data_IF_167499762212
#
_entry.id   IF_167499762212
#
_cell.length_a   1.000
_cell.length_b   1.000
_cell.length_c   1.000
_cell.angle_alpha   90.00
_cell.angle_beta   90.00
_cell.angle_gamma   90.00
#
_symmetry.space_group_name_H-M   'P 1'
#
loop_
_entity.id
_entity.type
_entity.pdbx_description
1 polymer ?
#
# COMPACT_ATOMS: atom_id res chain seq x y z
N UNK A 1 -25.91 21.58 -17.94
CA UNK A 1 -27.13 20.70 -17.83
C UNK A 1 -28.15 21.03 -19.02
N UNK A 2 -28.18 21.87 -19.97
CA UNK A 2 -29.36 22.12 -21.33
C UNK A 2 -29.09 20.67 -22.25
N UNK A 3 -27.59 20.87 -22.47
CA UNK A 3 -27.14 19.72 -23.28
C UNK A 3 -27.69 17.79 -22.79
N UNK A 4 -27.35 17.70 -21.62
CA UNK A 4 -28.56 16.24 -21.17
C UNK A 4 -29.81 16.26 -21.12
N UNK A 5 -30.70 17.56 -21.09
CA UNK A 5 -31.73 17.60 -20.58
C UNK A 5 -32.55 17.29 -22.75
N UNK A 6 -31.63 18.19 -23.67
CA UNK A 6 -31.88 17.88 -25.30
C UNK A 6 -31.90 16.41 -25.36
N UNK A 7 -30.55 15.62 -25.05
CA UNK A 7 -30.73 14.50 -25.32
C UNK A 7 -31.70 13.80 -24.93
N UNK A 8 -32.03 13.70 -23.38
CA UNK A 8 -33.18 12.92 -22.67
C UNK A 8 -34.36 13.63 -23.06
N UNK A 9 -34.53 14.38 -24.25
CA UNK A 9 -35.95 14.74 -24.73
C UNK A 9 -36.28 13.76 -26.33
N UNK A 10 -34.96 13.57 -26.81
CA UNK A 10 -34.49 13.30 -28.26
C UNK A 10 -34.54 11.85 -27.94
N UNK A 11 -35.76 10.50 -27.65
CA UNK A 11 -35.86 8.85 -27.55
C UNK A 11 -35.66 8.91 -28.86
N UNK A 12 -35.25 8.23 -30.10
CA UNK A 12 -35.47 7.38 -31.39
C UNK A 12 -36.61 6.02 -30.99
N UNK A 13 -35.20 5.07 -30.85
CA UNK A 13 -36.37 3.61 -30.29
C UNK A 13 -36.26 3.07 -29.00
N UNK A 14 -37.80 3.14 -27.94
CA UNK A 14 -37.71 2.49 -26.64
C UNK A 14 -38.13 1.09 -26.90
N UNK A 15 -37.66 0.90 -25.59
CA UNK A 15 -38.25 -0.94 -25.26
C UNK A 15 -37.53 -1.50 -26.03
N UNK A 16 -36.16 -1.79 -26.37
CA UNK A 16 -35.32 -2.34 -27.40
C UNK A 16 -35.15 -3.74 -26.55
N UNK A 17 -36.00 -4.85 -27.35
CA UNK A 17 -35.76 -6.01 -27.46
C UNK A 17 -34.46 -6.39 -28.10
N UNK A 18 -33.97 -7.63 -27.75
CA UNK A 18 -32.72 -8.64 -28.75
C UNK A 18 -33.12 -10.02 -28.55
N UNK A 19 -33.30 -10.33 -29.32
CA UNK A 19 -33.82 -12.00 -29.56
C UNK A 19 -32.58 -12.56 -30.16
N UNK A 20 -32.14 -13.31 -29.53
CA UNK A 20 -31.05 -13.71 -29.87
C UNK A 20 -31.10 -15.35 -30.55
N UNK A 21 -29.96 -15.89 -31.20
CA UNK A 21 -30.26 -17.26 -32.20
C UNK A 21 -30.23 -18.56 -31.17
N UNK A 22 -31.05 -19.82 -31.45
CA UNK A 22 -31.14 -20.67 -30.67
C UNK A 22 -31.68 -21.24 -29.28
N UNK A 23 -31.05 -22.55 -28.74
CA UNK A 23 -32.12 -22.17 -27.45
C UNK A 23 -31.70 -21.99 -26.14
N UNK A 24 -30.04 -21.74 -25.99
CA UNK A 24 -29.74 -21.32 -25.23
C UNK A 24 -29.38 -19.65 -24.88
N UNK A 25 -30.18 -18.95 -23.73
CA UNK A 25 -29.96 -17.67 -23.37
C UNK A 25 -28.83 -17.33 -23.18
N UNK A 26 -27.95 -16.47 -24.23
CA UNK A 26 -26.71 -16.14 -24.20
C UNK A 26 -26.44 -14.58 -22.60
N UNK A 27 -25.23 -15.11 -22.26
CA UNK A 27 -24.72 -13.72 -20.93
C UNK A 27 -24.78 -12.51 -21.49
N UNK A 28 -25.75 -11.25 -22.02
CA UNK A 28 -25.54 -10.52 -22.19
C UNK A 28 -25.17 -9.41 -21.58
N UNK A 29 -24.77 -8.09 -22.17
CA UNK A 29 -24.77 -6.60 -20.84
C UNK A 29 -24.57 -5.67 -22.43
N UNK A 30 -25.14 -4.65 -21.53
CA UNK A 30 -25.61 -4.75 -20.48
C UNK A 30 -27.43 -5.43 -20.23
N UNK A 31 -27.50 -6.21 -18.87
CA UNK A 31 -28.39 -6.98 -18.56
C UNK A 31 -29.84 -6.59 -19.04
N UNK A 32 -30.08 -5.31 -19.11
CA UNK A 32 -31.47 -4.56 -19.63
C UNK A 32 -31.26 -3.06 -20.78
N UNK A 33 -31.62 -3.40 -21.39
CA UNK A 33 -31.20 -2.38 -22.87
C UNK A 33 -31.82 -1.17 -22.42
N UNK A 34 -31.12 -0.26 -22.96
CA UNK A 34 -30.95 1.03 -22.52
C UNK A 34 -31.79 1.63 -23.96
N UNK A 35 -33.27 2.61 -23.81
CA UNK A 35 -33.53 3.51 -24.88
C UNK A 35 -32.42 4.15 -25.50
N UNK A 36 -32.69 4.46 -26.86
CA UNK A 36 -31.57 4.74 -28.09
C UNK A 36 -31.70 6.58 -28.16
N UNK A 37 -31.04 6.87 -27.68
CA UNK A 37 -30.97 8.56 -27.93
C UNK A 37 -30.82 8.97 -29.22
N UNK A 38 -30.40 9.81 -29.81
CA UNK A 38 -30.42 10.65 -31.46
C UNK A 38 -29.01 10.89 -31.21
N UNK A 39 -27.82 10.82 -31.94
CA UNK A 39 -26.69 10.64 -31.91
C UNK A 39 -25.61 9.99 -30.88
N UNK A 40 -26.59 8.86 -30.24
CA UNK A 40 -25.04 7.86 -29.60
C UNK A 40 -25.84 6.95 -29.80
N UNK A 41 -24.83 5.85 -30.30
CA UNK A 41 -25.00 4.60 -30.67
C UNK A 41 -24.92 3.88 -29.29
N UNK A 42 -25.90 2.53 -29.12
CA UNK A 42 -26.04 1.45 -28.13
C UNK A 42 -25.11 0.70 -28.47
N UNK A 43 -24.38 0.51 -27.55
CA UNK A 43 -23.45 -1.17 -27.57
C UNK A 43 -23.85 -1.93 -26.85
N UNK A 44 -24.19 -3.65 -27.44
CA UNK A 44 -24.33 -4.45 -26.67
C UNK A 44 -23.78 -5.62 -26.73
N UNK A 45 -23.18 -6.08 -25.64
CA UNK A 45 -21.88 -7.65 -25.89
C UNK A 45 -22.85 -8.60 -25.35
N UNK A 46 -22.22 -9.75 -26.11
CA UNK A 46 -23.30 -10.84 -25.80
C UNK A 46 -21.81 -12.34 -25.99
N UNK A 47 -21.91 -13.08 -24.93
CA UNK A 47 -21.29 -14.39 -24.90
C UNK A 47 -22.42 -15.32 -25.41
N UNK A 48 -22.13 -15.79 -26.91
CA UNK A 48 -22.66 -16.73 -27.31
C UNK A 48 -22.07 -18.07 -27.64
N UNK A 49 -22.86 -19.26 -27.44
CA UNK A 49 -21.95 -21.06 -27.66
C UNK A 49 -22.53 -21.05 -28.92
N UNK A 50 -23.01 -20.48 -29.69
CA UNK A 50 -23.15 -20.77 -31.26
C UNK A 50 -22.62 -19.83 -31.71
N UNK A 51 -22.66 -19.82 -33.32
CA UNK A 51 -21.67 -19.17 -34.47
C UNK A 51 -23.11 -18.63 -35.61
N UNK A 52 -23.56 -19.26 -36.00
CA UNK A 52 -24.61 -18.92 -36.60
C UNK A 52 -26.35 -18.59 -36.14
N UNK A 53 -27.31 -17.79 -37.13
CA UNK A 53 -28.41 -17.45 -36.74
C UNK A 53 -29.01 -15.96 -37.10
N UNK A 54 -30.03 -16.06 -36.94
CA UNK A 54 -30.82 -14.73 -37.27
C UNK A 54 -31.11 -14.00 -35.99
N UNK A 55 -30.49 -12.54 -35.70
CA UNK A 55 -30.80 -11.86 -34.13
C UNK A 55 -31.94 -11.01 -35.04
N UNK A 56 -33.06 -11.28 -33.74
CA UNK A 56 -34.24 -10.12 -34.41
C UNK A 56 -34.06 -8.68 -33.14
N UNK A 57 -34.13 -7.66 -33.61
CA UNK A 57 -33.93 -6.43 -32.64
C UNK A 57 -35.44 -5.59 -32.68
N UNK A 58 -35.87 -5.65 -31.90
CA UNK A 58 -36.99 -4.74 -31.77
C UNK A 58 -37.58 -3.73 -30.76
N UNK A 59 -38.36 -2.69 -31.61
CA UNK A 59 -38.61 -2.11 -30.07
C UNK A 59 -39.78 -0.93 -30.81
N UNK A 60 -39.66 0.38 -29.78
CA UNK A 60 -41.16 0.90 -30.64
C UNK A 60 -40.05 2.47 -30.77
N UNK A 61 -41.10 2.70 -32.12
CA UNK A 61 -40.75 4.31 -32.43
C UNK A 61 -42.04 5.20 -32.19
N UNK A 62 -41.62 6.63 -32.56
CA UNK A 62 -42.89 7.54 -33.10
C UNK A 62 -43.86 6.85 -34.08
N UNK A 63 -44.95 6.59 -33.78
CA UNK A 63 -46.13 5.99 -34.37
C UNK A 63 -46.11 4.14 -34.75
N UNK A 64 -45.11 3.92 -33.80
CA UNK A 64 -44.96 2.12 -34.10
C UNK A 64 -44.26 1.39 -33.66
N UNK A 65 -44.55 -0.03 -34.52
CA UNK A 65 -43.27 -0.86 -34.33
C UNK A 65 -41.97 -1.14 -34.79
N UNK A 66 -40.43 -1.32 -34.30
CA UNK A 66 -40.01 -0.95 -35.28
C UNK A 66 -38.97 -2.45 -34.95
N UNK A 67 -38.70 -3.21 -36.18
CA UNK A 67 -38.16 -4.80 -36.19
C UNK A 67 -37.02 -4.48 -37.09
N UNK A 68 -36.10 -4.78 -36.56
CA UNK A 68 -34.93 -5.69 -37.77
C UNK A 68 -34.22 -6.79 -37.93
N UNK A 69 -33.78 -7.49 -38.72
CA UNK A 69 -33.11 -8.57 -38.57
C UNK A 69 -31.92 -8.55 -39.12
N UNK A 70 -30.90 -9.48 -38.59
CA UNK A 70 -29.63 -9.30 -38.78
C UNK A 70 -29.21 -11.37 -39.28
N UNK A 71 -28.49 -11.25 -39.94
CA UNK A 71 -27.83 -12.86 -39.62
C UNK A 71 -26.49 -12.67 -39.20
N UNK A 72 -25.78 -13.27 -38.29
CA UNK A 72 -24.70 -13.20 -37.48
C UNK A 72 -24.06 -13.84 -38.72
N UNK A 73 -22.96 -13.92 -39.02
CA UNK A 73 -21.75 -13.71 -40.37
C UNK A 73 -21.18 -14.20 -38.81
N UNK A 74 -20.33 -15.71 -39.17
CA UNK A 74 -19.21 -16.30 -38.04
C UNK A 74 -18.37 -15.11 -38.29
N UNK A 75 -17.58 -14.38 -37.07
CA UNK A 75 -17.07 -13.12 -37.37
C UNK A 75 -15.75 -13.39 -37.05
N UNK A 76 -14.93 -12.43 -37.31
CA UNK A 76 -13.54 -12.46 -37.44
C UNK A 76 -13.22 -12.47 -36.01
N UNK A 77 -11.88 -13.14 -35.18
CA UNK A 77 -11.73 -12.75 -33.96
C UNK A 77 -11.66 -11.87 -33.65
N UNK A 78 -11.31 -11.66 -32.38
CA UNK A 78 -10.64 -9.98 -32.45
C UNK A 78 -10.69 -9.83 -30.92
N UNK A 79 -9.61 -9.75 -30.22
CA UNK A 79 -9.04 -9.81 -29.39
C UNK A 79 -9.40 -8.83 -27.96
N UNK A 80 -9.92 -7.82 -28.45
CA UNK A 80 -10.78 -6.57 -27.37
C UNK A 80 -11.80 -6.64 -27.77
N UNK A 81 -13.29 -7.82 -28.22
CA UNK A 81 -14.24 -7.77 -28.03
C UNK A 81 -14.45 -8.51 -26.35
N UNK A 82 -13.87 -9.73 -26.54
CA UNK A 82 -14.11 -10.49 -25.02
C UNK A 82 -13.49 -9.30 -23.64
N UNK A 83 -12.81 -8.56 -24.15
CA UNK A 83 -12.71 -7.56 -22.77
C UNK A 83 -13.66 -6.59 -22.84
N UNK A 84 -14.31 -6.09 -23.82
CA UNK A 84 -15.23 -5.53 -23.93
C UNK A 84 -16.30 -5.72 -23.18
N UNK A 85 -16.79 -7.39 -23.51
CA UNK A 85 -18.24 -8.40 -22.77
C UNK A 85 -17.47 -8.19 -21.39
N UNK A 86 -16.37 -8.44 -21.00
CA UNK A 86 -15.77 -8.87 -19.74
C UNK A 86 -15.77 -7.42 -18.89
N UNK A 87 -15.94 -6.27 -18.90
CA UNK A 87 -15.66 -5.04 -18.49
C UNK A 87 -17.23 -5.02 -18.47
N UNK A 88 -18.39 -5.08 -19.16
CA UNK A 88 -20.26 -5.00 -19.02
C UNK A 88 -20.29 -5.80 -17.93
N UNK A 89 -19.70 -7.05 -18.24
CA UNK A 89 -19.81 -8.71 -16.96
C UNK A 89 -19.99 -7.31 -15.72
N UNK A 90 -18.13 -6.87 -15.11
CA UNK A 90 -17.73 -6.30 -14.22
C UNK A 90 -18.43 -5.00 -13.76
N UNK A 91 -18.93 -4.30 -14.44
CA UNK A 91 -19.59 -3.62 -14.14
C UNK A 91 -21.08 -4.21 -13.62
N UNK A 92 -22.09 -4.83 -14.42
CA UNK A 92 -23.16 -5.30 -14.00
C UNK A 92 -22.84 -5.64 -12.22
N UNK A 93 -22.14 -6.73 -12.04
CA UNK A 93 -21.29 -6.92 -10.47
C UNK A 93 -21.44 -5.96 -9.92
N UNK A 94 -20.66 -4.90 -10.08
CA UNK A 94 -20.70 -3.89 -9.28
C UNK A 94 -21.62 -3.12 -8.87
N UNK A 95 -22.82 -2.73 -9.92
CA UNK A 95 -24.28 -2.46 -9.94
C UNK A 95 -24.84 -3.27 -8.70
N UNK A 96 -25.02 -4.66 -9.25
CA UNK A 96 -25.38 -5.84 -7.93
C UNK A 96 -25.35 -5.20 -6.57
N UNK A 97 -23.52 -5.60 -6.77
CA UNK A 97 -23.11 -4.96 -5.39
C UNK A 97 -23.73 -3.92 -4.75
N UNK A 98 -24.53 -2.52 -5.38
CA UNK A 98 -24.58 -1.45 -4.79
C UNK A 98 -26.36 -1.34 -4.47
N UNK A 99 -27.04 -2.50 -5.47
CA UNK A 99 -28.73 -3.02 -5.11
C UNK A 99 -28.44 -3.41 -3.58
N UNK A 100 -27.24 -4.23 -2.90
CA UNK A 100 -27.76 -4.66 -2.05
C UNK A 100 -26.89 -6.92 -2.18
N UNK A 101 -26.70 -7.02 -3.03
CA UNK A 101 -26.09 -8.20 -3.38
C UNK A 101 -24.83 -8.96 -2.34
N UNK A 102 -24.68 -9.70 -2.12
CA UNK A 102 -23.49 -10.44 -1.63
C UNK A 102 -21.91 -9.83 -1.70
N UNK A 103 -21.63 -8.85 -1.22
CA UNK A 103 -20.20 -8.31 -1.60
C UNK A 103 -18.79 -9.45 -1.51
N UNK A 104 -18.77 -10.53 -1.20
CA UNK A 104 -18.41 -11.66 -1.12
C UNK A 104 -18.00 -12.54 -2.36
N UNK A 105 -19.07 -12.89 -2.45
CA UNK A 105 -19.78 -13.57 -3.95
C UNK A 105 -19.21 -12.40 -5.00
N UNK A 106 -19.97 -11.30 -5.26
CA UNK A 106 -19.48 -10.55 -6.13
C UNK A 106 -17.77 -10.17 -6.26
N UNK A 107 -17.40 -10.11 -4.87
CA UNK A 107 -15.81 -9.74 -5.42
C UNK A 107 -15.23 -11.43 -6.30
N UNK A 108 -14.87 -12.44 -5.44
CA UNK A 108 -14.75 -13.20 -6.43
C UNK A 108 -14.89 -13.53 -7.84
N UNK A 109 -16.16 -12.80 -8.39
CA UNK A 109 -16.94 -13.13 -9.49
C UNK A 109 -16.07 -11.93 -10.33
N UNK A 110 -15.77 -10.59 -9.73
CA UNK A 110 -15.29 -9.52 -10.45
C UNK A 110 -13.99 -9.95 -10.71
N UNK A 111 -13.02 -10.80 -9.48
CA UNK A 111 -11.77 -10.83 -9.23
C UNK A 111 -11.33 -11.99 -10.51
N UNK A 112 -12.11 -13.30 -10.84
CA UNK A 112 -12.22 -13.74 -11.61
C UNK A 112 -12.09 -13.61 -13.08
N UNK A 113 -13.60 -12.65 -13.70
CA UNK A 113 -13.74 -12.20 -14.66
C UNK A 113 -12.16 -11.13 -14.96
N UNK A 114 -11.79 -10.46 -14.61
CA UNK A 114 -10.65 -9.67 -14.39
C UNK A 114 -9.76 -10.21 -14.71
N UNK A 115 -9.03 -11.50 -13.91
CA UNK A 115 -7.66 -11.94 -13.94
C UNK A 115 -8.22 -12.96 -15.35
N UNK A 116 -8.91 -13.31 -15.59
CA UNK A 116 -9.14 -14.26 -16.96
C UNK A 116 -9.21 -13.25 -18.25
N UNK A 117 -9.34 -12.29 -17.99
CA UNK A 117 -9.79 -11.35 -19.35
C UNK A 117 -8.55 -10.35 -18.97
N UNK A 118 -7.74 -10.36 -18.04
CA UNK A 118 -6.58 -9.58 -18.01
C UNK A 118 -6.85 -8.00 -17.73
N UNK A 119 -8.14 -7.39 -16.97
CA UNK A 119 -8.45 -6.52 -16.96
C UNK A 119 -8.11 -6.27 -15.59
N UNK A 120 -7.94 -4.52 -15.10
CA UNK A 120 -8.05 -3.87 -13.86
C UNK A 120 -9.69 -3.55 -13.10
N UNK A 121 -9.64 -3.56 -12.29
CA UNK A 121 -11.08 -3.94 -11.73
C UNK A 121 -10.99 -3.03 -10.19
N UNK A 122 -12.01 -2.98 -9.54
CA UNK A 122 -11.96 -2.67 -7.87
C UNK A 122 -10.88 -3.66 -7.15
N UNK A 123 -10.98 -4.26 -7.43
CA UNK A 123 -9.63 -5.69 -6.47
C UNK A 123 -8.80 -6.15 -7.78
N UNK A 124 -8.47 -5.53 -8.51
CA UNK A 124 -7.16 -6.60 -9.14
C UNK A 124 -6.76 -4.86 -9.33
N UNK A 125 -5.15 -5.04 -9.66
CA UNK A 125 -4.15 -4.23 -10.24
C UNK A 125 -2.79 -4.76 -10.90
N UNK A 126 -2.26 -4.03 -12.29
CA UNK A 126 -1.19 -4.29 -12.57
C UNK A 126 -0.06 -3.65 -12.01
N UNK A 127 0.94 -5.44 -11.06
CA UNK A 127 2.29 -4.61 -10.88
C UNK A 127 3.02 -4.81 -11.71
N UNK A 128 4.06 -3.79 -11.62
CA UNK A 128 4.94 -4.50 -12.69
C UNK A 128 6.63 -4.55 -11.65
N UNK A 129 7.22 -5.60 -11.79
CA UNK A 129 8.48 -5.91 -11.06
C UNK A 129 9.43 -6.21 -11.99
N UNK A 130 10.66 -5.12 -11.96
CA UNK A 130 11.56 -5.33 -12.38
C UNK A 130 12.34 -6.67 -11.84
N UNK A 131 13.05 -7.02 -13.11
CA UNK A 131 13.83 -8.35 -13.51
C UNK A 131 15.04 -7.86 -12.52
N UNK A 132 15.64 -7.27 -12.84
CA UNK A 132 16.94 -6.71 -12.27
C UNK A 132 16.72 -5.25 -11.35
N UNK A 133 17.02 -6.70 -10.10
CA UNK A 133 16.67 -6.17 -8.22
C UNK A 133 18.38 -5.47 -8.19
N UNK A 134 17.73 -4.20 -7.68
CA UNK A 134 19.07 -2.57 -7.77
C UNK A 134 20.15 -3.19 -6.90
N UNK A 135 20.08 -4.52 -6.14
CA UNK A 135 21.15 -5.77 -5.34
C UNK A 135 20.52 -6.92 -5.48
N UNK A 136 21.90 -7.41 -5.81
CA UNK A 136 22.15 -9.07 -6.30
C UNK A 136 21.98 -9.33 -4.34
N UNK A 137 21.09 -10.69 -4.40
CA UNK A 137 21.25 -10.91 -3.57
C UNK A 137 22.60 -11.66 -2.30
N UNK A 138 23.33 -11.48 -1.49
CA UNK A 138 24.41 -12.54 -1.46
C UNK A 138 25.54 -10.79 -1.23
N UNK A 139 25.38 -9.59 -1.59
CA UNK A 139 26.27 -8.42 -2.19
C UNK A 139 26.31 -7.73 -0.48
N UNK A 140 27.01 -7.61 0.53
CA UNK A 140 26.62 -6.70 1.50
C UNK A 140 26.31 -5.58 1.71
N UNK A 141 25.62 -4.80 2.37
CA UNK A 141 25.31 -3.20 2.77
C UNK A 141 26.32 -2.42 2.27
N UNK A 142 27.11 -1.47 1.26
CA UNK A 142 27.61 -0.79 1.63
C UNK A 142 27.16 0.19 2.30
N UNK A 143 27.77 0.27 3.93
CA UNK A 143 27.27 1.65 4.62
C UNK A 143 28.65 2.76 4.02
N UNK A 144 28.01 3.80 3.55
CA UNK A 144 28.81 5.21 3.23
C UNK A 144 27.75 6.39 4.21
N UNK A 145 28.80 6.87 5.12
CA UNK A 145 28.84 7.74 5.07
C UNK A 145 27.98 9.18 3.98
N UNK A 146 26.71 9.85 3.80
CA UNK A 146 26.06 10.62 2.94
C UNK A 146 26.79 11.60 4.03
N UNK A 147 27.49 12.80 3.06
CA UNK A 147 27.35 13.97 3.46
C UNK A 147 26.29 14.51 3.75
N UNK A 148 26.18 15.07 5.06
CA UNK A 148 24.99 16.02 5.34
C UNK A 148 24.66 17.03 4.72
N UNK A 149 24.26 17.22 3.23
CA UNK A 149 23.74 18.74 2.94
C UNK A 149 22.97 19.45 3.61
N UNK A 150 24.04 20.46 3.85
CA UNK A 150 23.40 21.74 4.46
C UNK A 150 22.40 22.60 3.41
N UNK A 151 20.67 22.97 3.89
CA UNK A 151 20.01 23.42 3.32
C UNK A 151 20.91 24.87 2.56
N UNK A 152 20.55 24.92 1.39
CA UNK A 152 20.98 26.54 0.42
C UNK A 152 20.49 27.97 1.56
N UNK A 153 21.68 28.61 2.11
CA UNK A 153 21.89 29.42 3.02
C UNK A 153 21.93 29.20 4.27
N UNK A 154 22.17 28.09 4.77
CA UNK A 154 23.15 27.67 6.22
C UNK A 154 24.46 28.34 6.10
N UNK A 155 25.29 29.29 6.82
CA UNK A 155 26.06 29.72 6.87
C UNK A 155 26.94 29.43 7.76
N UNK A 156 27.89 28.50 7.89
CA UNK A 156 28.78 28.27 9.24
C UNK A 156 28.70 27.52 10.50
N UNK A 157 27.55 28.39 11.07
CA UNK A 157 27.34 28.38 12.74
C UNK A 157 26.56 26.87 13.21
N UNK A 158 25.86 26.48 12.40
CA UNK A 158 24.70 25.38 12.57
C UNK A 158 25.90 24.11 12.54
N UNK A 159 27.06 23.90 12.10
CA UNK A 159 27.43 22.86 11.56
C UNK A 159 28.50 22.53 13.42
N UNK A 160 29.21 23.81 13.48
CA UNK A 160 29.80 23.96 14.85
C UNK A 160 29.21 24.32 16.31
N UNK A 161 27.76 24.47 15.79
CA UNK A 161 26.91 25.25 16.83
C UNK A 161 26.29 23.85 17.45
N UNK A 162 26.31 23.07 18.75
CA UNK A 162 26.24 21.98 19.62
C UNK A 162 24.62 23.17 19.94
N UNK A 163 23.75 22.77 20.08
CA UNK A 163 22.45 23.02 20.38
C UNK A 163 22.77 23.69 21.83
N UNK A 164 22.17 25.17 22.20
CA UNK A 164 22.32 25.33 23.37
C UNK A 164 21.72 24.84 24.38
N UNK A 165 22.27 23.74 24.80
CA UNK A 165 21.83 23.24 26.01
C UNK A 165 21.54 23.91 27.38
N UNK A 166 20.81 23.69 28.46
CA UNK A 166 20.07 24.45 29.47
C UNK A 166 21.44 24.82 30.47
N UNK A 167 22.62 23.62 30.31
CA UNK A 167 23.34 23.45 31.24
C UNK A 167 24.56 23.90 31.23
N UNK A 168 24.96 25.15 32.11
CA UNK A 168 26.08 25.32 31.92
C UNK A 168 27.21 24.80 31.88
N UNK A 169 27.67 24.45 30.82
CA UNK A 169 28.79 23.03 30.79
C UNK A 169 30.04 23.96 30.82
N UNK A 170 30.34 25.07 30.16
CA UNK A 170 31.70 25.79 30.30
C UNK A 170 32.05 26.34 32.07
N UNK A 171 30.63 26.27 33.10
CA UNK A 171 30.96 26.87 34.11
C UNK A 171 31.03 25.14 34.84
N UNK A 172 30.58 23.71 34.40
CA UNK A 172 30.89 22.85 35.15
C UNK A 172 32.69 22.34 34.51
N UNK A 173 32.97 22.65 33.44
CA UNK A 173 34.74 22.54 33.35
C UNK A 173 35.27 22.93 33.71
N UNK A 174 35.02 24.57 34.11
CA UNK A 174 35.75 25.33 34.81
C UNK A 174 36.03 24.69 36.25
N UNK A 175 34.85 24.48 36.90
CA UNK A 175 34.96 24.42 38.42
C UNK A 175 35.88 22.69 38.40
N UNK A 176 35.79 22.05 37.16
CA UNK A 176 36.05 20.27 37.60
C UNK A 176 37.71 21.01 37.27
N UNK A 177 37.71 21.95 36.23
CA UNK A 177 39.45 22.23 36.34
C UNK A 177 39.78 22.41 37.73
N UNK A 178 39.09 23.54 38.66
CA UNK A 178 39.56 23.97 39.45
C UNK A 178 39.92 22.82 40.66
N UNK A 179 38.77 22.35 40.93
CA UNK A 179 38.65 20.63 41.62
C UNK A 179 40.29 19.81 41.67
N UNK A 180 40.32 19.58 40.25
CA UNK A 180 41.15 18.54 39.86
C UNK A 180 42.45 19.47 40.57
N UNK A 181 42.82 21.07 40.16
CA UNK A 181 44.26 21.50 40.66
C UNK A 181 44.32 21.63 41.98
N UNK A 182 43.09 21.99 42.63
CA UNK A 182 43.02 21.31 44.39
C UNK A 182 43.42 20.56 44.66
N UNK A 183 43.14 19.42 43.86
CA UNK A 183 43.49 18.21 44.44
C UNK A 183 45.14 17.92 43.84
N UNK A 184 45.50 18.11 43.05
CA UNK A 184 46.80 18.32 42.74
C UNK A 184 47.99 18.58 43.94
N UNK A 185 47.26 20.03 44.17
CA UNK A 185 47.98 20.77 45.25
C UNK A 185 47.89 20.30 46.23
N UNK A 186 47.17 19.35 47.13
CA UNK A 186 46.71 18.73 48.51
C UNK A 186 47.54 17.68 48.59
N UNK A 187 47.48 16.66 47.52
CA UNK A 187 48.03 15.24 47.01
C UNK A 187 50.00 15.53 46.94
N UNK A 188 50.01 16.70 46.72
CA UNK A 188 51.80 17.13 46.71
C UNK A 188 52.10 17.87 47.85
N UNK A 189 51.10 18.33 48.85
CA UNK A 189 51.31 18.78 50.20
C UNK A 189 51.45 17.76 51.32
N UNK A 190 50.61 17.09 50.86
CA UNK A 190 50.39 15.52 52.08
C UNK A 190 51.84 14.54 51.67
N UNK A 191 52.43 14.78 50.73
CA UNK A 191 53.86 13.82 50.21
C UNK A 191 54.93 14.38 50.97
N UNK A 192 54.64 15.84 51.42
CA UNK A 192 55.72 16.19 52.55
C UNK A 192 56.18 15.88 54.06
N UNK A 193 54.21 15.38 54.54
CA UNK A 193 54.30 15.31 55.78
C UNK A 193 54.14 13.34 56.04
N UNK A 194 54.93 12.85 56.01
CA UNK A 194 54.60 11.80 56.73
C UNK A 194 56.47 10.85 56.85
N UNK A 195 57.64 11.46 57.78
CA UNK A 195 58.95 10.62 57.56
C UNK A 195 59.10 11.03 59.02
N UNK A 196 59.38 9.91 60.04
CA UNK A 196 59.92 10.05 61.36
C UNK A 196 58.73 9.52 62.27
N UNK A 197 58.29 8.15 62.93
CA UNK A 197 60.12 7.24 62.83
C UNK A 197 59.21 6.23 63.56
N UNK A 198 59.86 5.33 62.86
CA UNK A 198 60.01 3.79 63.61
C UNK A 198 59.43 2.43 64.19
N UNK A 199 59.64 1.53 64.17
CA UNK A 199 58.76 -0.17 63.94
C UNK A 199 58.74 -0.44 65.93
N UNK A 200 57.87 -1.11 65.96
CA UNK A 200 57.93 -2.57 67.24
C UNK A 200 56.79 -2.99 67.17
N UNK A 201 57.39 -4.55 66.35
CA UNK A 201 56.84 -5.84 66.87
C UNK A 201 55.82 -6.30 67.67
N UNK A 202 55.07 -7.39 67.56
CA UNK A 202 54.33 -8.29 68.14
C UNK A 202 52.82 -7.69 68.69
N UNK A 203 51.61 -8.80 68.41
CA UNK A 203 51.77 -10.41 68.01
C UNK A 203 50.24 -10.86 68.82
N UNK A 204 49.79 -11.88 68.00
CA UNK A 204 48.88 -12.80 69.20
C UNK A 204 47.33 -12.55 68.97
N UNK A 205 46.80 -14.04 68.51
CA UNK A 205 45.48 -14.35 68.69
C UNK A 205 44.01 -13.64 68.26
N UNK A 206 43.36 -14.03 67.73
CA UNK A 206 42.80 -15.08 67.42
C UNK A 206 41.40 -15.20 67.90
N UNK A 207 40.75 -16.02 66.50
CA UNK A 207 38.76 -16.36 66.86
C UNK A 207 38.25 -15.17 66.22
N UNK A 208 37.27 -15.66 65.40
CA UNK A 208 36.26 -16.08 65.21
C UNK A 208 35.30 -15.68 63.91
N UNK A 209 34.23 -15.85 62.63
CA UNK A 209 33.87 -16.94 63.25
C UNK A 209 33.74 -17.25 61.74
N UNK A 210 32.85 -17.92 61.25
CA UNK A 210 32.09 -18.64 60.00
C UNK A 210 31.06 -17.87 60.08
N UNK A 211 29.99 -18.13 58.54
CA UNK A 211 28.48 -18.05 58.55
C UNK A 211 28.20 -16.47 57.73
N UNK A 212 28.08 -16.21 56.77
CA UNK A 212 26.74 -17.15 56.19
C UNK A 212 27.66 -17.09 54.21
N UNK A 213 27.15 -18.39 53.67
CA UNK A 213 27.77 -18.98 52.14
C UNK A 213 26.11 -18.50 51.78
N UNK A 214 26.01 -18.46 49.76
CA UNK A 214 24.89 -18.97 49.54
C UNK A 214 23.54 -17.82 49.53
N UNK A 215 22.99 -17.16 49.10
CA UNK A 215 21.86 -17.37 47.89
C UNK A 215 21.66 -16.18 46.67
N UNK A 216 21.71 -16.60 45.56
CA UNK A 216 21.46 -16.20 44.21
C UNK A 216 21.79 -16.83 43.18
N UNK A 217 20.99 -18.06 43.08
CA UNK A 217 20.83 -18.59 41.73
C UNK A 217 19.57 -19.03 42.06
N UNK A 218 18.82 -18.56 41.06
CA UNK A 218 17.28 -19.09 40.49
C UNK A 218 16.28 -17.83 40.24
N UNK A 219 16.90 -17.56 38.55
CA UNK A 219 15.65 -16.68 37.84
C UNK A 219 15.85 -16.81 36.69
N UNK A 220 15.08 -18.48 36.46
CA UNK A 220 15.26 -18.51 34.91
C UNK A 220 14.16 -19.63 34.81
N UNK A 221 13.08 -19.24 34.04
CA UNK A 221 11.99 -20.23 33.66
C UNK A 221 10.63 -19.58 34.46
N UNK A 222 9.92 -18.48 34.17
CA UNK A 222 8.68 -18.53 33.82
C UNK A 222 8.41 -17.89 32.53
#
# INVERSE_FOLDING_TARGET
MQALFFKLESPVLIDLEIDWPGPASPEVWPARSRDLYAGEPMVVTARLTGEDGIIALSGKVLGGHWLRQHELESGREHSGIAALWARGKIESLMDQRIAGGDPDEIRAQVVETALRHRLVSRYTSLVAIDRTPARPAGVGLAQRTVPGVAPQGTHGEILSGFPQTATPAALHFLVSAICLFCAVLLAGSSRGRTNTSDPAASGEKRRRNSVVRSCLRHLSQA
#
